data_IF_485554940144
#
_entry.id   IF_485554940144
#
_cell.length_a   1.000
_cell.length_b   1.000
_cell.length_c   1.000
_cell.angle_alpha   90.00
_cell.angle_beta   90.00
_cell.angle_gamma   90.00
#
_symmetry.space_group_name_H-M   'P 1'
#
loop_
_entity.id
_entity.type
_entity.pdbx_description
1 polymer ?
#
# COMPACT_ATOMS: atom_id res chain seq x y z
N UNK A 1 1.92 2.28 13.72
CA UNK A 1 1.51 1.14 12.81
C UNK A 1 2.25 1.88 11.47
N UNK A 2 3.10 1.00 10.85
CA UNK A 2 3.31 1.32 9.54
C UNK A 2 2.40 1.72 8.58
N UNK A 3 2.81 2.76 7.28
CA UNK A 3 1.50 3.07 6.62
C UNK A 3 2.24 2.92 5.55
N UNK A 4 1.70 2.29 4.08
CA UNK A 4 2.14 3.06 2.85
C UNK A 4 1.20 3.94 1.91
N UNK A 5 2.07 4.79 1.23
CA UNK A 5 0.99 5.98 0.29
C UNK A 5 0.74 4.67 -0.94
N UNK A 6 -0.61 5.28 -1.16
CA UNK A 6 -1.41 4.51 -2.04
C UNK A 6 -2.55 5.61 -2.99
N UNK A 7 -2.37 5.16 -4.13
CA UNK A 7 -3.88 5.91 -4.86
C UNK A 7 -5.04 5.29 -4.78
N UNK A 8 -6.37 5.89 -4.46
CA UNK A 8 -7.28 5.86 -4.20
C UNK A 8 -8.68 5.79 -5.70
N UNK A 9 -9.38 4.90 -5.81
CA UNK A 9 -10.29 4.74 -6.38
C UNK A 9 -11.38 4.11 -5.66
N UNK A 10 -12.66 4.57 -6.73
CA UNK A 10 -14.08 4.04 -5.72
C UNK A 10 -13.88 2.90 -6.24
N UNK A 11 -14.48 1.84 -4.97
CA UNK A 11 -14.70 0.07 -5.15
C UNK A 11 -16.33 -0.17 -5.41
N UNK A 12 -16.59 -1.76 -5.87
CA UNK A 12 -18.12 -1.35 -6.03
C UNK A 12 -18.75 -1.20 -5.19
N UNK A 13 -18.87 -0.73 -4.03
CA UNK A 13 -19.38 -0.49 -3.28
C UNK A 13 -18.83 0.65 -2.47
N UNK A 14 -20.23 1.65 -1.98
CA UNK A 14 -19.74 2.80 -1.49
C UNK A 14 -18.74 2.67 -0.22
N UNK A 15 -18.98 1.91 0.42
CA UNK A 15 -17.75 1.67 1.92
C UNK A 15 -16.14 0.73 1.41
N UNK A 16 -16.36 0.57 0.35
CA UNK A 16 -15.17 -0.08 -0.35
C UNK A 16 -14.63 0.87 -0.89
N UNK A 17 -12.93 0.90 -1.17
CA UNK A 17 -11.98 1.55 -2.13
C UNK A 17 -10.62 0.57 -2.53
N UNK A 18 -10.76 1.13 -4.13
CA UNK A 18 -9.50 -0.20 -4.24
C UNK A 18 -8.30 1.01 -4.11
N UNK A 19 -7.34 0.19 -3.40
CA UNK A 19 -6.21 1.11 -3.21
C UNK A 19 -5.53 0.49 -4.47
N UNK A 20 -4.50 1.66 -4.68
CA UNK A 20 -2.90 1.09 -5.55
C UNK A 20 -1.68 1.40 -5.47
N UNK A 21 -1.02 0.47 -4.92
CA UNK A 21 0.59 0.99 -4.41
C UNK A 21 1.33 0.33 -5.46
N UNK A 22 2.79 1.21 -5.22
CA UNK A 22 3.78 1.11 -6.51
C UNK A 22 4.43 0.41 -5.83
N UNK A 23 5.19 -0.51 -6.64
CA UNK A 23 6.45 -1.29 -6.15
C UNK A 23 7.79 -0.77 -6.85
N UNK A 24 8.86 -1.44 -6.54
CA UNK A 24 10.38 -0.53 -7.04
C UNK A 24 10.37 -0.67 -8.26
N UNK A 25 9.57 -1.49 -8.96
CA UNK A 25 9.42 -1.96 -10.55
C UNK A 25 8.35 -1.38 -10.94
N UNK A 26 8.26 -0.11 -10.11
CA UNK A 26 7.04 0.65 -10.89
C UNK A 26 5.39 -0.44 -10.96
N UNK A 27 5.51 -1.35 -10.67
CA UNK A 27 3.96 -2.08 -11.00
C UNK A 27 3.05 -1.66 -10.25
N UNK A 28 1.73 -1.55 -10.38
CA UNK A 28 0.90 -1.12 -9.89
C UNK A 28 -0.09 -2.46 -8.71
N UNK A 29 0.06 -2.53 -8.10
CA UNK A 29 -0.65 -3.78 -7.15
C UNK A 29 -2.01 -3.06 -6.77
N UNK A 30 -2.94 -3.79 -7.38
CA UNK A 30 -4.39 -3.05 -6.73
C UNK A 30 -4.91 -4.38 -5.65
N UNK A 31 -5.84 -3.16 -4.66
CA UNK A 31 -6.74 -4.38 -3.64
C UNK A 31 -7.75 -3.38 -3.19
N UNK A 32 -8.87 -4.02 -2.84
CA UNK A 32 -9.98 -3.66 -2.28
C UNK A 32 -9.97 -3.58 -0.69
N UNK A 33 -10.48 -2.66 -0.51
CA UNK A 33 -10.04 -2.64 0.85
C UNK A 33 -11.23 -1.73 1.54
N UNK A 34 -11.53 -2.03 2.60
CA UNK A 34 -12.80 -1.18 3.71
C UNK A 34 -12.38 0.53 3.48
N UNK A 35 -13.51 1.16 3.30
CA UNK A 35 -13.11 2.58 3.62
C UNK A 35 -11.98 3.12 4.68
N UNK A 36 -12.71 2.55 6.01
CA UNK A 36 -11.81 2.45 7.14
C UNK A 36 -10.57 2.42 7.22
N UNK A 37 -9.69 1.96 6.24
CA UNK A 37 -8.30 1.66 6.39
C UNK A 37 -7.82 2.18 5.69
N UNK A 38 -8.23 3.03 4.82
CA UNK A 38 -7.50 3.97 4.47
C UNK A 38 -7.44 5.45 5.21
N UNK A 39 -5.88 6.14 5.44
CA UNK A 39 -5.85 7.38 6.01
C UNK A 39 -5.53 8.44 4.76
N UNK A 40 -6.32 9.70 5.00
CA UNK A 40 -5.95 10.90 4.01
C UNK A 40 -5.63 11.77 4.88
N UNK A 41 -4.49 12.15 4.20
CA UNK A 41 -3.78 13.29 5.50
C UNK A 41 -2.70 13.96 4.25
N UNK A 42 -3.13 15.47 4.46
CA UNK A 42 -1.84 16.44 3.19
C UNK A 42 -2.48 16.25 2.00
N UNK A 43 -3.63 15.68 1.38
CA UNK A 43 -4.11 15.38 0.45
C UNK A 43 -3.43 13.75 0.06
N UNK A 44 -2.51 13.00 0.84
CA UNK A 44 -2.18 11.97 0.57
C UNK A 44 -3.06 10.66 0.92
N UNK A 45 -3.01 9.91 0.05
CA UNK A 45 -4.25 8.43 0.76
C UNK A 45 -2.54 7.53 1.37
N UNK A 46 -2.66 6.72 2.40
CA UNK A 46 -2.22 5.97 3.14
C UNK A 46 -2.82 4.48 3.39
N UNK A 47 -2.07 3.63 3.12
CA UNK A 47 -2.96 2.08 3.64
C UNK A 47 -1.97 1.53 4.65
N UNK A 48 -2.31 0.83 5.68
CA UNK A 48 -1.73 -0.07 6.55
C UNK A 48 -1.40 -1.09 6.15
N UNK A 49 -0.22 -0.90 6.59
CA UNK A 49 0.79 -2.36 6.12
C UNK A 49 1.87 -3.24 7.16
N UNK A 50 1.89 -3.99 7.22
CA UNK A 50 3.47 -4.51 7.79
C UNK A 50 4.34 -4.71 7.47
N UNK A 51 5.63 -4.20 8.30
CA UNK A 51 7.43 -4.08 7.84
C UNK A 51 8.24 -5.56 7.60
N UNK A 52 8.40 -6.26 6.77
CA UNK A 52 8.78 -7.70 7.00
C UNK A 52 10.13 -7.40 6.82
N UNK A 53 10.88 -6.44 6.25
CA UNK A 53 12.63 -6.58 6.40
C UNK A 53 12.40 -5.12 5.59
N UNK A 54 13.57 -4.60 5.65
CA UNK A 54 14.84 -3.28 5.57
C UNK A 54 15.34 -3.21 4.60
N UNK A 55 16.36 -2.83 3.78
CA UNK A 55 17.20 -2.59 3.46
C UNK A 55 17.70 -1.31 3.13
N UNK A 56 18.16 -0.67 4.04
CA UNK A 56 18.84 0.90 4.76
C UNK A 56 19.71 0.71 3.10
N UNK A 57 20.63 0.03 2.95
CA UNK A 57 21.78 0.90 2.02
C UNK A 57 21.17 1.26 1.19
N UNK A 58 19.72 0.94 0.11
CA UNK A 58 18.95 1.07 -0.65
C UNK A 58 17.97 1.61 -0.45
N UNK A 59 17.70 1.99 0.46
CA UNK A 59 16.17 2.72 0.39
C UNK A 59 15.02 1.97 0.62
N UNK A 60 15.13 0.68 0.73
CA UNK A 60 14.08 0.05 0.50
C UNK A 60 13.43 -0.89 1.78
N UNK A 61 12.33 -1.26 1.46
CA UNK A 61 11.38 -1.80 2.67
C UNK A 61 10.87 -2.93 1.88
N UNK A 62 10.62 -4.63 2.67
CA UNK A 62 9.63 -5.17 2.43
C UNK A 62 8.39 -4.80 2.93
N UNK A 63 7.54 -4.98 2.77
CA UNK A 63 6.13 -4.73 3.04
C UNK A 63 5.11 -6.23 3.10
N UNK A 64 4.11 -6.11 4.15
CA UNK A 64 3.00 -6.83 4.05
C UNK A 64 1.66 -6.31 3.67
N UNK A 65 1.22 -6.17 2.52
CA UNK A 65 -0.47 -5.70 2.66
C UNK A 65 -1.10 -6.20 3.63
N UNK A 66 -2.43 -5.63 3.65
CA UNK A 66 -3.71 -6.28 4.76
C UNK A 66 -4.00 -7.53 4.21
N UNK A 67 -3.87 -7.66 3.07
CA UNK A 67 -4.74 -9.07 2.05
C UNK A 67 -3.71 -9.29 0.55
N UNK A 68 -3.72 -10.27 0.40
CA UNK A 68 -3.58 -10.37 -1.62
C UNK A 68 -4.25 -9.14 -2.41
N UNK A 69 -3.36 -8.82 -3.29
CA UNK A 69 -3.69 -7.66 -4.00
C UNK A 69 -4.20 -8.29 -5.21
N UNK A 70 -4.85 -8.32 -6.27
CA UNK A 70 -5.94 -9.04 -7.21
C UNK A 70 -4.99 -9.53 -8.26
N UNK A 71 -3.75 -9.51 -8.09
CA UNK A 71 -2.72 -10.08 -8.87
C UNK A 71 -2.18 -11.31 -7.90
N UNK A 72 -2.65 -11.25 -6.84
CA UNK A 72 -1.92 -12.44 -5.80
C UNK A 72 -1.09 -12.39 -5.07
N UNK A 73 -0.32 -11.12 -4.96
CA UNK A 73 0.77 -10.40 -4.34
C UNK A 73 0.47 -9.55 -3.17
N UNK A 74 0.78 -10.37 -1.76
CA UNK A 74 0.77 -9.79 -0.55
C UNK A 74 2.12 -9.05 0.14
N UNK A 75 3.23 -9.27 -0.68
CA UNK A 75 4.40 -8.61 -0.33
C UNK A 75 5.09 -8.03 -1.35
N UNK A 76 5.88 -6.86 -1.07
CA UNK A 76 6.36 -6.32 -2.01
C UNK A 76 7.31 -5.81 -1.50
N UNK A 77 8.40 -4.80 -2.38
CA UNK A 77 9.63 -4.03 -2.23
C UNK A 77 8.99 -2.60 -2.58
N UNK A 78 8.89 -1.77 -1.75
CA UNK A 78 8.93 -0.33 -1.83
C UNK A 78 9.99 0.93 -1.53
N UNK A 79 10.37 1.50 -1.91
CA UNK A 79 10.78 2.77 -1.00
C UNK A 79 10.51 3.43 -0.48
N UNK A 80 11.08 3.35 1.03
CA UNK A 80 11.36 3.66 2.50
C UNK A 80 10.53 5.04 2.72
N UNK A 81 10.86 5.76 1.92
CA UNK A 81 9.79 7.23 1.14
C UNK A 81 8.90 6.87 1.42
N UNK A 82 8.14 6.30 0.74
CA UNK A 82 6.70 5.96 0.63
C UNK A 82 6.44 5.28 1.76
N UNK A 83 6.83 5.08 2.59
CA UNK A 83 6.52 4.64 4.17
C UNK A 83 6.17 6.06 5.12
N UNK A 84 5.33 5.50 6.23
CA UNK A 84 4.91 6.74 7.13
C UNK A 84 4.46 5.76 8.72
#
# INVERSE_FOLDING_TARGET
MAQVVCEVSPGLRDSEKTASVRDIFSRRLHLRVEDGFITTEGGRHYLPIGIVGVDDAKGLALIELPHESDSGISRLWVRSADLR
#
